data_IF_089093358660
#
_entry.id   IF_089093358660
#
_cell.length_a   1.000
_cell.length_b   1.000
_cell.length_c   1.000
_cell.angle_alpha   90.00
_cell.angle_beta   90.00
_cell.angle_gamma   90.00
#
_symmetry.space_group_name_H-M   'P 1'
#
loop_
_entity.id
_entity.type
_entity.pdbx_description
1 polymer ?
#
# COMPACT_ATOMS: atom_id res chain seq x y z
N UNK A 1 -2.46 8.70 -0.88
CA UNK A 1 -1.33 7.43 -1.03
C UNK A 1 -1.18 7.23 0.15
N UNK A 2 -1.66 5.29 -0.36
CA UNK A 2 -1.24 4.34 0.83
C UNK A 2 -0.30 3.60 0.65
N UNK A 3 0.42 3.52 1.87
CA UNK A 3 2.16 2.64 1.54
C UNK A 3 2.00 2.06 2.74
N UNK A 4 2.65 0.69 3.07
CA UNK A 4 2.87 -0.03 3.62
C UNK A 4 4.96 0.14 3.94
N UNK A 5 5.39 0.13 5.28
CA UNK A 5 6.84 0.10 5.04
C UNK A 5 6.83 -1.03 6.10
N UNK A 6 8.06 -1.60 5.56
CA UNK A 6 8.65 -3.17 5.48
C UNK A 6 10.41 -2.86 5.93
N UNK A 7 10.50 -2.99 7.31
CA UNK A 7 12.15 -2.55 7.00
C UNK A 7 12.75 -4.18 7.21
N UNK A 8 13.65 -4.21 6.40
CA UNK A 8 14.32 -5.78 5.86
C UNK A 8 15.54 -6.06 6.72
N UNK A 9 15.81 -6.80 6.54
CA UNK A 9 16.98 -7.55 7.71
C UNK A 9 18.58 -6.95 7.31
N UNK A 10 18.53 -6.03 6.19
CA UNK A 10 19.83 -5.66 5.25
C UNK A 10 19.55 -4.26 5.91
N UNK A 11 18.88 -3.63 6.50
CA UNK A 11 18.74 -2.19 6.96
C UNK A 11 17.93 -1.24 5.86
N UNK A 12 17.61 -1.92 4.78
CA UNK A 12 16.47 -1.26 3.75
C UNK A 12 14.97 -1.08 4.21
N UNK A 13 14.56 -0.12 3.47
CA UNK A 13 13.02 -0.13 3.19
C UNK A 13 12.06 -0.64 2.27
N UNK A 14 11.27 -1.49 2.35
CA UNK A 14 10.19 -1.76 1.33
C UNK A 14 9.39 -1.27 1.68
N UNK A 15 8.66 -0.36 0.33
CA UNK A 15 7.70 0.37 0.37
C UNK A 15 6.41 -0.11 -0.60
N UNK A 16 5.38 -0.72 -0.17
CA UNK A 16 4.49 -1.13 -0.21
C UNK A 16 3.00 -0.53 -0.90
N UNK A 17 2.24 -0.47 -1.88
CA UNK A 17 0.95 -0.38 -1.86
C UNK A 17 -0.40 -1.10 -1.93
N UNK A 18 -1.49 -1.19 -1.79
CA UNK A 18 -2.39 -2.30 -1.79
C UNK A 18 -2.65 -3.47 -2.86
N UNK A 19 -2.01 -2.47 -4.10
CA UNK A 19 -2.30 -3.03 -5.50
C UNK A 19 -0.34 -3.57 -5.81
N UNK A 20 0.64 -3.12 -5.51
CA UNK A 20 2.03 -3.26 -6.26
C UNK A 20 3.01 -2.66 -5.12
N UNK A 21 4.19 -3.52 -5.18
CA UNK A 21 5.74 -3.09 -4.63
C UNK A 21 5.99 -1.33 -5.21
N UNK A 22 6.08 -0.70 -4.75
CA UNK A 22 6.73 0.57 -4.93
C UNK A 22 8.00 0.77 -5.55
N UNK A 23 8.83 -0.15 -4.40
CA UNK A 23 10.27 0.12 -4.28
C UNK A 23 10.36 0.07 -2.86
N UNK A 24 12.08 -0.58 -3.35
CA UNK A 24 13.17 -0.95 -2.14
C UNK A 24 14.27 0.41 -2.02
N UNK A 25 14.51 0.82 -0.54
CA UNK A 25 14.89 1.70 -0.36
C UNK A 25 16.57 1.71 0.52
N UNK A 26 17.20 1.52 0.37
CA UNK A 26 19.02 1.12 0.88
C UNK A 26 19.46 2.44 1.47
N UNK A 27 20.03 1.94 2.33
CA UNK A 27 20.62 3.38 3.38
C UNK A 27 19.87 3.86 3.84
N UNK A 28 18.56 4.16 4.02
CA UNK A 28 17.83 5.52 4.15
C UNK A 28 16.93 5.24 5.21
N UNK A 29 17.31 6.72 6.22
CA UNK A 29 16.48 6.68 7.23
C UNK A 29 14.86 6.37 7.14
N UNK A 30 14.01 6.18 8.03
CA UNK A 30 12.14 6.13 8.38
C UNK A 30 11.83 7.52 7.63
N UNK A 31 12.96 8.33 8.68
CA UNK A 31 12.06 9.24 8.53
C UNK A 31 12.20 10.51 6.93
N UNK A 32 13.90 9.74 6.44
CA UNK A 32 13.87 10.87 5.14
C UNK A 32 13.15 9.95 3.93
N UNK A 33 12.76 8.88 4.06
CA UNK A 33 11.50 7.74 3.38
C UNK A 33 10.18 8.67 3.16
N UNK A 34 9.88 8.75 4.91
CA UNK A 34 8.51 9.02 5.08
C UNK A 34 8.44 10.99 4.55
N UNK A 35 9.82 11.68 4.65
CA UNK A 35 9.62 13.20 4.03
C UNK A 35 9.21 12.31 2.53
N UNK A 36 10.17 11.88 1.58
CA UNK A 36 10.33 11.45 0.10
C UNK A 36 8.53 11.33 -0.15
N UNK A 37 8.12 9.93 0.53
CA UNK A 37 6.64 9.51 0.02
C UNK A 37 5.98 10.83 0.53
N UNK A 38 6.06 11.49 1.30
CA UNK A 38 4.87 12.82 1.12
C UNK A 38 5.04 13.57 0.06
N UNK A 39 6.14 14.30 0.23
CA UNK A 39 6.53 15.23 -0.79
C UNK A 39 5.82 14.26 -2.32
N UNK A 40 6.32 13.02 -2.34
CA UNK A 40 5.75 12.13 -3.57
C UNK A 40 3.78 12.74 -3.86
N UNK A 41 3.75 12.33 -2.49
CA UNK A 41 2.21 12.42 -2.29
C UNK A 41 1.33 13.53 -3.03
N UNK A 42 2.38 14.93 -2.67
CA UNK A 42 2.04 16.20 -2.36
C UNK A 42 1.98 16.43 -4.20
N UNK A 43 2.87 15.54 -4.77
CA UNK A 43 3.37 16.53 -6.25
C UNK A 43 1.61 15.71 -7.01
N UNK A 44 0.96 14.50 -6.68
CA UNK A 44 -0.22 14.17 -6.92
C UNK A 44 -1.28 14.62 -6.79
N UNK A 45 -1.47 15.57 -5.61
CA UNK A 45 -2.57 16.08 -4.98
C UNK A 45 -3.03 15.28 -3.89
N UNK A 46 -2.10 13.94 -3.05
CA UNK A 46 -2.45 13.09 -2.14
C UNK A 46 -2.20 13.04 -1.20
N UNK A 47 -2.78 12.90 -0.09
CA UNK A 47 -2.44 12.85 1.29
C UNK A 47 -1.49 11.40 1.48
N UNK A 48 -0.36 11.42 1.97
CA UNK A 48 0.51 10.18 2.15
C UNK A 48 -0.18 9.64 3.64
N UNK A 49 -0.80 8.33 3.50
CA UNK A 49 -1.26 7.23 4.87
C UNK A 49 0.03 5.93 5.00
N UNK A 50 0.27 5.99 6.11
CA UNK A 50 1.46 4.54 6.17
C UNK A 50 0.32 4.25 7.21
N UNK A 51 0.35 2.45 6.72
CA UNK A 51 -0.47 1.32 7.39
C UNK A 51 0.76 0.24 7.64
N UNK A 52 0.47 -0.38 9.09
CA UNK A 52 0.90 -1.17 9.20
C UNK A 52 0.45 -2.62 8.62
N UNK A 53 -0.66 -2.91 8.16
CA UNK A 53 -1.12 -4.08 7.54
C UNK A 53 -2.08 -3.48 6.46
N UNK A 54 -2.43 -3.70 4.85
CA UNK A 54 -3.55 -3.72 4.28
C UNK A 54 -4.72 -4.34 4.50
N UNK A 55 -5.79 -3.79 4.99
CA UNK A 55 -6.53 -4.60 5.04
C UNK A 55 -7.59 -5.02 3.62
N UNK A 56 -6.69 -6.44 3.85
CA UNK A 56 -7.71 -7.18 2.61
C UNK A 56 -9.29 -6.73 3.24
N UNK A 57 -9.79 -6.20 2.05
CA UNK A 57 -11.20 -6.19 1.58
C UNK A 57 -11.38 -7.34 0.84
N UNK A 58 -11.92 -8.55 1.62
CA UNK A 58 -12.52 -9.60 0.69
C UNK A 58 -13.61 -8.86 0.74
N UNK A 59 -13.46 -8.91 -0.75
CA UNK A 59 -14.47 -8.75 -1.76
C UNK A 59 -14.94 -10.28 -1.70
N UNK A 60 -16.23 -10.59 -1.03
CA UNK A 60 -17.33 -11.25 -0.94
C UNK A 60 -18.07 -11.43 -2.12
N UNK A 61 -17.40 -12.00 -2.97
CA UNK A 61 -18.30 -12.23 -4.29
C UNK A 61 -19.42 -13.12 -4.02
N UNK A 62 -20.29 -12.39 -3.80
CA UNK A 62 -21.74 -13.01 -3.88
C UNK A 62 -22.44 -13.42 -4.73
N UNK A 63 -21.86 -14.91 -5.20
CA UNK A 63 -22.11 -15.64 -5.95
C UNK A 63 -23.47 -15.79 -6.22
N UNK A 64 -24.14 -15.72 -5.00
CA UNK A 64 -25.76 -15.63 -5.07
C UNK A 64 -26.57 -14.43 -6.04
N UNK A 65 -25.76 -13.58 -6.51
CA UNK A 65 -26.41 -12.74 -7.54
C UNK A 65 -25.95 -12.92 -9.05
N UNK A 66 -25.43 -14.24 -9.00
CA UNK A 66 -24.77 -14.01 -10.58
C UNK A 66 -25.53 -15.88 -10.67
N UNK A 67 -26.19 -16.37 -9.91
CA UNK A 67 -27.03 -17.32 -10.10
C UNK A 67 -28.63 -17.14 -10.33
N UNK A 68 -29.16 -16.47 -11.12
CA UNK A 68 -30.41 -16.28 -11.12
C UNK A 68 -31.05 -17.54 -11.25
N UNK A 69 -31.94 -18.56 -10.71
CA UNK A 69 -32.34 -19.55 -11.07
C UNK A 69 -33.73 -19.15 -12.03
N UNK A 70 -33.72 -19.68 -13.24
CA UNK A 70 -34.72 -19.49 -14.18
C UNK A 70 -35.26 -20.97 -14.00
N UNK A 71 -36.32 -20.83 -13.20
CA UNK A 71 -37.21 -22.09 -13.91
C UNK A 71 -38.44 -21.26 -12.58
#
# INVERSE_FOLDING_TARGET
>A
MIVKLTELPDRSFKVESPRNTLGTFKDTTRGDLVRYLRDKANEIGESLRIVTEFEEREEKLDWSKVMKPRW
#
